data_IF_717249195032
#
_entry.id   IF_717249195032
#
_cell.length_a   1.000
_cell.length_b   1.000
_cell.length_c   1.000
_cell.angle_alpha   90.00
_cell.angle_beta   90.00
_cell.angle_gamma   90.00
#
_symmetry.space_group_name_H-M   'P 1'
#
loop_
_entity.id
_entity.type
_entity.pdbx_description
1 polymer ?
#
# COMPACT_ATOMS: atom_id res chain seq x y z
N UNK A 1 6.78 -3.36 -9.06
CA UNK A 1 6.07 -4.28 -8.95
C UNK A 1 4.95 -4.39 -9.84
N UNK A 2 4.65 -5.27 -11.37
CA UNK A 2 3.01 -5.14 -12.06
C UNK A 2 1.75 -5.31 -10.87
N UNK A 3 1.25 -4.30 -11.10
CA UNK A 3 -0.15 -3.82 -10.17
C UNK A 3 -1.39 -4.33 -11.24
N UNK A 4 -1.28 -3.92 -12.30
CA UNK A 4 -2.03 -4.29 -13.16
C UNK A 4 -2.10 -5.39 -14.75
N UNK A 5 -0.85 -6.37 -14.37
CA UNK A 5 -0.67 -6.88 -15.14
C UNK A 5 -0.21 -7.07 -16.27
N UNK A 6 0.10 -5.83 -17.02
CA UNK A 6 0.62 -5.05 -18.16
C UNK A 6 1.96 -5.05 -18.64
N UNK A 7 2.39 -5.32 -17.51
CA UNK A 7 3.78 -6.26 -17.83
C UNK A 7 4.86 -4.73 -17.32
N UNK A 8 4.15 -3.68 -17.00
CA UNK A 8 4.77 -2.26 -16.28
C UNK A 8 5.58 -2.39 -14.86
N UNK A 9 6.26 -2.15 -14.28
CA UNK A 9 6.25 -1.94 -12.96
C UNK A 9 6.00 -0.72 -12.06
N UNK A 10 5.31 -0.94 -11.14
CA UNK A 10 5.27 0.08 -10.29
C UNK A 10 5.08 0.35 -9.08
N UNK A 11 5.71 1.16 -7.89
CA UNK A 11 5.53 1.46 -6.73
C UNK A 11 4.81 1.75 -6.45
N UNK A 12 4.63 1.20 -5.09
CA UNK A 12 3.45 0.94 -3.80
C UNK A 12 4.36 1.69 -2.43
N UNK A 13 4.07 3.06 -2.52
CA UNK A 13 4.37 3.81 -1.01
C UNK A 13 3.21 4.00 -0.22
N UNK A 14 3.62 3.84 1.37
CA UNK A 14 3.01 4.75 2.40
C UNK A 14 3.23 5.99 2.14
N UNK A 15 1.98 6.75 2.50
CA UNK A 15 1.76 8.15 2.70
C UNK A 15 1.67 8.62 3.87
N UNK A 16 2.78 8.44 5.06
CA UNK A 16 2.70 8.81 6.56
C UNK A 16 2.03 9.51 7.26
N UNK A 17 2.12 10.79 6.15
CA UNK A 17 1.54 11.93 6.67
C UNK A 17 -0.36 12.51 6.43
N UNK A 18 -0.63 10.91 5.72
CA UNK A 18 -2.25 10.85 5.38
C UNK A 18 -2.08 9.40 6.00
N UNK A 19 -3.06 9.44 7.24
CA UNK A 19 -3.08 7.57 7.38
C UNK A 19 -4.09 6.76 6.95
N UNK A 20 -3.40 5.86 6.41
CA UNK A 20 -4.44 5.11 5.38
C UNK A 20 -4.76 5.33 4.14
N UNK A 21 -3.12 5.75 3.70
CA UNK A 21 -2.65 6.39 2.52
C UNK A 21 -1.59 5.52 1.78
N UNK A 22 -2.03 4.95 0.95
CA UNK A 22 -0.77 4.40 -0.24
C UNK A 22 -0.72 5.37 -1.30
N UNK A 23 0.41 5.66 -2.36
CA UNK A 23 0.74 6.35 -3.29
C UNK A 23 0.98 5.08 -4.08
N UNK A 24 0.45 4.93 -5.79
CA UNK A 24 0.86 4.24 -6.56
C UNK A 24 2.06 5.23 -7.39
N UNK A 25 2.95 4.69 -7.86
CA UNK A 25 4.25 5.80 -8.88
C UNK A 25 4.15 4.95 -10.33
N UNK A 26 3.33 5.22 -10.88
CA UNK A 26 3.51 4.40 -12.59
C UNK A 26 4.95 4.89 -13.14
N UNK A 27 5.31 4.47 -13.93
CA UNK A 27 6.29 4.86 -15.44
C UNK A 27 5.96 4.83 -16.03
N UNK A 28 5.42 6.11 -16.98
CA UNK A 28 4.73 5.98 -18.47
C UNK A 28 6.41 6.90 -19.48
N UNK A 29 5.72 6.24 -20.43
CA UNK A 29 6.36 7.41 -21.54
C UNK A 29 6.87 9.06 -21.19
N UNK A 30 5.92 9.76 -20.73
CA UNK A 30 6.17 11.33 -20.36
C UNK A 30 6.72 11.34 -18.52
N UNK A 31 7.06 10.16 -18.17
CA UNK A 31 8.24 9.77 -16.88
C UNK A 31 7.12 9.24 -15.71
N UNK A 32 7.24 9.95 -14.25
CA UNK A 32 6.45 9.12 -13.30
C UNK A 32 5.38 10.31 -13.21
N UNK A 33 4.25 9.45 -12.50
CA UNK A 33 3.22 10.16 -12.18
C UNK A 33 3.07 8.91 -10.53
N UNK A 34 2.26 9.95 -10.18
CA UNK A 34 1.91 9.71 -8.56
C UNK A 34 0.35 9.89 -8.55
N UNK A 35 -0.47 8.16 -7.79
CA UNK A 35 -1.48 8.61 -7.83
C UNK A 35 -1.75 8.36 -5.89
N UNK A 36 -2.62 9.28 -5.41
CA UNK A 36 -2.80 8.88 -4.29
C UNK A 36 -3.83 8.13 -4.08
N UNK A 37 -4.08 6.71 -3.22
CA UNK A 37 -4.76 5.59 -3.36
C UNK A 37 -5.45 6.03 -1.55
N UNK A 38 -6.68 6.06 -1.29
CA UNK A 38 -7.52 5.77 0.24
C UNK A 38 -7.34 4.38 0.06
N UNK A 39 -6.25 3.73 1.00
CA UNK A 39 -6.40 2.26 1.17
C UNK A 39 -7.74 1.80 2.57
N UNK A 40 -8.41 2.50 3.12
CA UNK A 40 -9.60 1.86 3.89
C UNK A 40 -8.67 1.83 5.16
N UNK A 41 -7.61 1.64 5.45
CA UNK A 41 -6.76 1.36 6.48
C UNK A 41 -6.98 2.29 7.40
N UNK A 42 -7.44 2.14 8.81
CA UNK A 42 -7.23 2.86 9.92
C UNK A 42 -6.00 2.66 10.75
N UNK A 43 -4.96 3.68 10.47
CA UNK A 43 -3.38 4.04 11.20
C UNK A 43 -2.36 4.46 10.12
N UNK A 44 -0.97 4.53 10.84
CA UNK A 44 0.06 4.05 9.90
C UNK A 44 0.73 3.09 9.46
N UNK A 45 1.00 3.26 8.54
CA UNK A 45 1.74 2.06 7.73
C UNK A 45 3.31 2.03 7.89
N UNK A 46 3.11 0.90 8.55
CA UNK A 46 4.93 0.39 9.16
C UNK A 46 5.44 -0.63 7.99
N UNK A 47 4.84 -1.26 7.70
CA UNK A 47 5.67 -2.40 6.46
C UNK A 47 4.85 -2.79 5.36
N UNK A 48 5.50 -2.72 4.30
CA UNK A 48 4.86 -2.91 3.00
C UNK A 48 5.40 -3.96 2.17
N UNK A 49 4.75 -4.94 1.80
CA UNK A 49 4.99 -5.91 0.89
C UNK A 49 4.60 -6.69 0.00
N UNK A 50 5.10 -7.79 -0.60
CA UNK A 50 3.72 -8.27 -1.49
C UNK A 50 4.42 -9.45 -2.51
N UNK A 51 3.60 -10.19 -2.55
CA UNK A 51 3.68 -11.91 -3.04
C UNK A 51 3.69 -11.65 -4.87
N UNK A 52 4.09 -11.81 -5.46
CA UNK A 52 3.78 -12.01 -6.60
C UNK A 52 2.71 -12.95 -7.48
N UNK A 53 1.93 -12.33 -8.39
CA UNK A 53 1.20 -13.56 -8.65
C UNK A 53 1.37 -13.23 -9.93
N UNK A 54 -0.30 -14.47 -10.87
CA UNK A 54 -0.31 -14.47 -11.99
C UNK A 54 -0.70 -13.30 -13.17
N UNK A 55 -1.77 -12.93 -12.25
CA UNK A 55 -2.20 -11.61 -12.95
C UNK A 55 -2.46 -10.23 -12.43
N UNK A 56 -2.59 -10.57 -10.78
CA UNK A 56 -2.14 -9.19 -9.78
C UNK A 56 -1.74 -9.68 -8.72
N UNK A 57 -0.85 -8.83 -7.93
CA UNK A 57 0.02 -9.08 -6.71
C UNK A 57 -0.97 -9.40 -5.73
N UNK A 58 -0.79 -10.19 -4.50
CA UNK A 58 -0.81 -10.00 -3.16
C UNK A 58 -0.34 -8.61 -2.77
N UNK A 59 -0.76 -8.13 -1.96
CA UNK A 59 -0.23 -6.96 -1.04
C UNK A 59 0.11 -7.57 0.44
N UNK A 60 0.66 -6.91 0.95
CA UNK A 60 1.17 -7.40 2.36
C UNK A 60 0.91 -6.36 3.08
N UNK A 61 0.28 -5.81 3.73
CA UNK A 61 0.80 -4.58 4.91
C UNK A 61 0.37 -4.40 6.37
N UNK A 62 1.50 -4.21 6.97
CA UNK A 62 1.77 -3.85 8.55
C UNK A 62 1.07 -2.67 8.91
N UNK A 63 0.14 -2.35 9.56
CA UNK A 63 -0.75 -0.71 10.19
C UNK A 63 -0.43 -1.03 11.41
N UNK A 64 -0.10 0.07 12.37
CA UNK A 64 -0.42 0.44 13.55
C UNK A 64 -1.92 1.25 13.58
N UNK A 65 -2.11 0.72 14.21
CA UNK A 65 -3.56 1.07 14.65
C UNK A 65 -3.66 1.81 15.91
N UNK A 66 -3.76 3.27 15.87
CA UNK A 66 -3.47 4.31 17.55
C UNK A 66 -4.44 3.56 18.40
N UNK A 67 -4.71 3.48 19.63
CA UNK A 67 -5.99 3.66 20.34
C UNK A 67 -6.03 4.48 21.18
N UNK A 68 -5.07 6.00 20.79
CA UNK A 68 -5.38 6.84 21.70
C UNK A 68 -4.38 8.05 20.53
N UNK A 69 -5.02 9.48 20.90
CA UNK A 69 -5.10 10.67 19.89
C UNK A 69 -3.19 10.86 19.93
N UNK A 70 -2.88 10.82 21.15
CA UNK A 70 -0.85 11.20 21.39
C UNK A 70 -0.04 10.07 20.59
N UNK A 71 -0.90 9.32 19.78
CA UNK A 71 -0.02 7.99 19.12
C UNK A 71 0.53 7.57 19.96
N UNK A 72 0.42 6.99 21.40
CA UNK A 72 1.62 6.14 22.15
C UNK A 72 1.78 5.37 22.06
N UNK A 73 0.03 4.54 21.90
CA UNK A 73 -0.20 3.42 22.17
C UNK A 73 -0.72 2.48 20.72
N UNK A 74 -1.09 1.55 20.92
CA UNK A 74 -1.81 1.24 19.21
C UNK A 74 -1.24 -0.32 18.79
N UNK A 75 -2.24 -1.55 18.05
CA UNK A 75 -2.45 -2.77 18.16
C UNK A 75 -1.71 -2.23 16.66
N UNK A 76 -0.59 -3.82 16.23
CA UNK A 76 -0.10 -3.90 14.62
C UNK A 76 -1.48 -5.57 14.44
N UNK A 77 -1.57 -4.77 13.42
CA UNK A 77 -2.46 -5.69 12.15
C UNK A 77 -1.78 -5.55 10.95
N UNK A 78 -1.95 -6.80 10.31
CA UNK A 78 -1.17 -7.31 9.56
C UNK A 78 -2.44 -7.33 8.03
N UNK A 79 -2.46 -6.88 7.31
CA UNK A 79 -3.98 -6.64 6.33
C UNK A 79 -3.00 -7.31 5.17
N UNK A 80 -3.79 -8.19 4.41
CA UNK A 80 -3.63 -8.84 3.05
C UNK A 80 -4.61 -9.00 1.77
N UNK A 81 -4.11 -8.56 1.03
CA UNK A 81 -5.27 -8.27 -0.03
C UNK A 81 -5.55 -9.72 -1.01
N UNK A 82 -6.23 -10.38 -1.77
CA UNK A 82 -6.59 -11.54 -2.01
C UNK A 82 -6.65 -10.94 -3.13
N UNK A 83 -5.22 -11.55 -4.38
CA UNK A 83 -5.06 -11.30 -5.79
C UNK A 83 -6.39 -12.01 -6.46
N UNK A 84 -6.48 -10.93 -7.43
CA UNK A 84 -7.92 -11.86 -7.88
C UNK A 84 -7.86 -12.95 -8.83
N UNK A 85 -8.30 -13.64 -9.02
CA UNK A 85 -8.60 -14.71 -10.18
C UNK A 85 -8.73 -14.35 -11.72
#
# INVERSE_FOLDING_TARGET
MDLDGDGIEEFVIPQNQLEGHLAVVFRGPAGYRLQSVNSGFEGTITGLGAIPGEDTPTLIVSVVRFSNWSKSAGETQIIMTTGGE
#
